data_IF_769528903519
#
_entry.id   IF_769528903519
#
_cell.length_a   1.000
_cell.length_b   1.000
_cell.length_c   1.000
_cell.angle_alpha   90.00
_cell.angle_beta   90.00
_cell.angle_gamma   90.00
#
_symmetry.space_group_name_H-M   'P 1'
#
loop_
_entity.id
_entity.type
_entity.pdbx_description
1 polymer ?
#
# COMPACT_ATOMS: atom_id res chain seq x y z
N UNK A 1 7.25 -8.22 -22.36
CA UNK A 1 8.55 -8.15 -21.39
C UNK A 1 7.74 -7.87 -19.62
N UNK A 2 7.91 -8.24 -18.62
CA UNK A 2 7.61 -8.82 -17.78
C UNK A 2 8.68 -7.75 -16.05
N UNK A 3 7.53 -6.70 -16.05
CA UNK A 3 8.15 -6.21 -14.53
C UNK A 3 7.83 -6.67 -13.14
N UNK A 4 8.88 -6.65 -12.51
CA UNK A 4 8.03 -7.12 -11.05
C UNK A 4 9.01 -6.67 -9.95
N UNK A 5 8.51 -5.98 -8.95
CA UNK A 5 9.02 -5.15 -7.72
C UNK A 5 8.54 -5.43 -6.50
N UNK A 6 9.17 -5.29 -5.52
CA UNK A 6 8.84 -5.33 -3.72
C UNK A 6 9.57 -4.24 -3.12
N UNK A 7 8.68 -3.57 -2.82
CA UNK A 7 9.08 -2.51 -1.86
C UNK A 7 8.27 -2.31 -0.73
N UNK A 8 8.82 -1.81 0.07
CA UNK A 8 8.69 -1.64 1.57
C UNK A 8 9.04 -1.26 2.99
N UNK A 9 8.78 -1.24 3.91
CA UNK A 9 9.39 -0.96 5.10
C UNK A 9 10.83 -2.33 5.23
N UNK A 10 11.88 -1.71 5.58
CA UNK A 10 13.35 -2.83 5.68
C UNK A 10 12.87 -3.91 4.45
N UNK A 11 12.33 -3.38 3.26
CA UNK A 11 12.72 -4.02 1.64
C UNK A 11 14.13 -3.14 1.07
N UNK A 12 15.25 -4.22 0.53
CA UNK A 12 16.19 -3.51 -0.36
C UNK A 12 15.85 -2.63 -1.03
N UNK A 13 14.90 -2.70 -1.57
CA UNK A 13 14.24 -1.21 -2.67
C UNK A 13 13.16 -0.81 -1.76
N UNK A 14 13.37 0.46 -1.15
CA UNK A 14 12.80 0.70 0.10
C UNK A 14 11.91 2.19 -0.41
N UNK A 15 11.35 1.90 -1.93
CA UNK A 15 10.53 2.89 -2.23
C UNK A 15 9.60 3.23 -1.58
N UNK A 16 9.50 3.27 -0.74
CA UNK A 16 8.70 2.89 0.15
C UNK A 16 8.77 4.57 1.18
N UNK A 17 7.51 5.36 1.94
CA UNK A 17 7.57 6.04 2.96
C UNK A 17 6.20 6.49 3.68
N UNK A 18 6.10 6.44 4.65
CA UNK A 18 5.09 6.57 5.97
C UNK A 18 5.40 8.16 6.23
N UNK A 19 4.23 8.69 6.77
CA UNK A 19 3.71 9.98 7.78
C UNK A 19 4.17 9.76 8.57
N UNK A 20 5.02 10.56 9.51
CA UNK A 20 5.57 10.29 11.25
C UNK A 20 4.37 9.29 12.17
N UNK A 21 2.89 9.79 11.81
CA UNK A 21 1.50 8.90 12.57
C UNK A 21 2.02 7.72 12.72
N UNK A 22 2.61 7.38 11.33
CA UNK A 22 2.81 5.16 11.07
C UNK A 22 3.81 5.06 11.44
N UNK A 23 3.70 4.55 13.27
CA UNK A 23 4.93 4.26 14.16
C UNK A 23 5.14 2.37 13.77
N UNK A 24 6.56 2.24 13.96
CA UNK A 24 7.48 1.00 13.84
C UNK A 24 6.19 -0.02 14.43
N UNK A 25 6.20 -1.06 13.84
CA UNK A 25 5.57 -2.06 14.04
C UNK A 25 6.48 -3.40 13.47
N UNK A 26 5.61 -4.55 14.39
CA UNK A 26 5.95 -6.23 13.29
C UNK A 26 5.50 -7.34 12.45
N UNK A 27 5.95 -8.50 12.23
CA UNK A 27 4.78 -9.06 11.11
C UNK A 27 4.94 -8.62 9.84
N UNK A 28 5.62 -7.72 9.41
CA UNK A 28 6.04 -7.62 8.15
C UNK A 28 6.58 -8.51 7.21
N UNK A 29 6.46 -8.60 6.05
CA UNK A 29 7.09 -9.70 4.84
C UNK A 29 8.55 -10.18 5.34
N UNK A 30 8.72 -11.34 5.38
CA UNK A 30 9.94 -11.58 5.55
C UNK A 30 10.56 -12.74 4.62
N UNK A 31 11.46 -12.19 4.24
CA UNK A 31 11.82 -12.98 2.62
C UNK A 31 11.61 -11.61 1.61
N UNK A 32 12.24 -12.84 -0.04
CA UNK A 32 12.06 -11.29 -0.76
C UNK A 32 12.87 -10.21 -1.12
N UNK A 33 13.61 -10.07 -0.31
CA UNK A 33 14.37 -9.18 0.03
C UNK A 33 14.06 -8.03 1.17
N UNK A 34 13.20 -8.42 2.07
CA UNK A 34 12.46 -7.54 3.11
C UNK A 34 12.40 -8.72 4.49
N UNK A 35 12.86 -7.60 5.88
CA UNK A 35 13.36 -8.46 6.56
C UNK A 35 12.02 -7.79 7.59
N UNK A 36 11.09 -8.34 7.36
CA UNK A 36 9.60 -8.69 8.42
C UNK A 36 9.06 -7.28 8.92
N UNK A 37 9.81 -6.10 8.53
CA UNK A 37 9.55 -4.42 9.38
C UNK A 37 8.19 -4.39 8.34
N UNK A 38 6.93 -3.64 9.29
CA UNK A 38 5.68 -3.07 9.23
C UNK A 38 5.74 -1.87 9.72
N UNK A 39 4.70 -0.46 9.51
CA UNK A 39 4.42 0.29 9.70
C UNK A 39 2.77 0.27 10.41
N UNK A 40 2.51 1.50 11.42
CA UNK A 40 1.03 1.12 11.28
C UNK A 40 0.50 2.84 12.39
N UNK A 41 -0.56 2.70 11.75
CA UNK A 41 -1.29 4.71 12.56
C UNK A 41 -2.22 3.84 12.83
N UNK A 42 -3.01 4.69 13.58
CA UNK A 42 -4.66 4.86 14.02
C UNK A 42 -5.13 5.88 13.27
N UNK A 43 -6.59 4.89 12.48
CA UNK A 43 -7.68 6.35 11.47
C UNK A 43 -7.99 7.03 12.37
N UNK A 44 -8.17 8.76 11.53
CA UNK A 44 -8.24 9.62 12.36
C UNK A 44 -9.70 9.97 13.16
N UNK A 45 -10.64 8.72 12.86
CA UNK A 45 -11.44 8.90 13.74
C UNK A 45 -13.13 9.63 12.26
N UNK A 46 -12.73 10.62 12.10
CA UNK A 46 -13.45 11.43 11.15
C UNK A 46 -13.91 10.39 9.76
N UNK A 47 -15.03 10.28 9.34
CA UNK A 47 -14.98 9.70 8.40
C UNK A 47 -14.92 11.04 6.88
N UNK A 48 -13.94 10.53 5.99
CA UNK A 48 -13.56 11.30 4.93
C UNK A 48 -12.30 11.51 4.99
N UNK A 49 -11.78 12.05 6.26
CA UNK A 49 -10.38 12.31 6.48
C UNK A 49 -9.35 11.80 6.73
N UNK A 50 -8.39 11.73 5.72
CA UNK A 50 -7.05 11.54 6.40
C UNK A 50 -6.13 12.27 7.26
N UNK A 51 -4.95 12.06 8.08
CA UNK A 51 -4.44 12.70 8.65
C UNK A 51 -2.95 12.49 8.33
N UNK A 52 -2.53 11.09 7.07
CA UNK A 52 -1.33 11.06 6.76
C UNK A 52 -1.78 9.37 5.93
N UNK A 53 -0.43 9.08 5.33
CA UNK A 53 -0.55 8.14 5.06
C UNK A 53 0.75 6.94 4.73
N UNK A 54 1.14 5.95 4.33
CA UNK A 54 2.41 5.15 3.83
C UNK A 54 1.62 4.60 2.40
N UNK A 55 2.98 4.96 1.94
CA UNK A 55 3.48 4.65 0.01
C UNK A 55 4.31 4.02 -0.23
N UNK A 56 3.87 3.62 -1.29
CA UNK A 56 5.23 2.78 -2.33
C UNK A 56 5.01 3.42 -3.79
N UNK A 57 6.05 3.92 -4.17
CA UNK A 57 6.62 4.08 -5.49
C UNK A 57 6.90 3.38 -6.30
N UNK A 58 6.66 3.11 -7.50
CA UNK A 58 6.91 1.55 -8.89
C UNK A 58 7.39 2.57 -10.31
N UNK A 59 8.79 2.61 -10.34
CA UNK A 59 8.81 2.93 -11.87
C UNK A 59 9.24 1.72 -12.60
N UNK A 60 8.33 1.63 -13.71
CA UNK A 60 8.22 0.49 -14.71
C UNK A 60 9.30 0.38 -15.96
N UNK A 61 9.66 1.74 -15.70
CA UNK A 61 10.57 2.42 -17.20
C UNK A 61 10.02 2.36 -18.55
N UNK A 62 8.42 2.11 -18.71
CA UNK A 62 7.42 1.76 -19.94
C UNK A 62 6.45 2.30 -20.08
N UNK A 63 6.73 3.50 -21.13
CA UNK A 63 5.39 4.32 -21.23
C UNK A 63 4.51 3.98 -22.48
N UNK A 64 4.52 2.77 -22.79
CA UNK A 64 3.54 1.95 -23.60
C UNK A 64 2.31 1.80 -22.89
N UNK A 65 1.46 1.38 -23.40
CA UNK A 65 0.55 0.06 -23.45
C UNK A 65 0.75 -1.15 -22.16
N UNK A 66 0.20 -1.14 -21.12
CA UNK A 66 0.54 -2.16 -20.08
C UNK A 66 -0.70 -2.28 -18.79
N UNK A 67 -0.26 -3.51 -18.34
CA UNK A 67 -0.92 -3.00 -16.89
C UNK A 67 -0.20 -3.77 -15.68
N UNK A 68 -0.40 -3.48 -14.57
CA UNK A 68 0.12 -3.77 -13.84
C UNK A 68 -0.83 -4.85 -12.55
N UNK A 69 -0.90 -6.00 -12.04
CA UNK A 69 -1.30 -6.55 -10.68
C UNK A 69 -0.62 -5.99 -9.53
N UNK A 70 -1.25 -5.38 -8.53
CA UNK A 70 -0.93 -4.72 -7.63
C UNK A 70 -1.48 -5.87 -5.92
N UNK A 71 -0.51 -6.42 -5.60
CA UNK A 71 -0.57 -6.62 -4.11
C UNK A 71 -0.14 -5.87 -3.32
N UNK A 72 -0.32 -5.91 -2.01
CA UNK A 72 -0.30 -5.70 -0.55
C UNK A 72 -0.05 -6.83 0.59
N UNK A 73 1.37 -6.86 0.96
CA UNK A 73 1.56 -7.57 2.39
C UNK A 73 1.05 -7.15 3.61
N UNK A 74 -0.67 -7.96 4.14
CA UNK A 74 -0.89 -7.27 5.15
C UNK A 74 -0.26 -7.44 6.49
N UNK A 75 0.81 -7.05 7.25
CA UNK A 75 1.04 -7.38 8.68
C UNK A 75 0.74 -8.34 9.61
N UNK A 76 1.24 -10.04 9.92
CA UNK A 76 1.01 -10.36 10.53
C UNK A 76 1.19 -9.96 12.07
N UNK A 77 0.41 -8.99 12.63
CA UNK A 77 -0.13 -8.28 13.51
C UNK A 77 -1.22 -7.96 14.14
N UNK A 78 -1.60 -7.19 15.33
CA UNK A 78 -2.83 -7.32 15.62
C UNK A 78 -2.86 -5.59 15.10
N UNK A 79 -1.86 -5.02 14.87
CA UNK A 79 -1.72 -3.69 14.23
C UNK A 79 -3.09 -3.44 13.10
N UNK A 80 -2.29 -4.77 12.10
CA UNK A 80 -3.49 -4.92 10.96
C UNK A 80 -4.84 -5.06 11.53
N UNK A 81 -5.65 -3.88 12.59
CA UNK A 81 -6.55 -4.22 12.96
C UNK A 81 -8.16 -4.19 12.69
N UNK A 82 -8.15 -3.61 10.94
CA UNK A 82 -9.65 -3.51 10.49
C UNK A 82 -9.23 -2.79 8.85
N UNK A 83 -10.35 -2.29 8.55
CA UNK A 83 -10.72 -2.43 6.93
C UNK A 83 -9.06 -1.17 6.71
N UNK A 84 -8.44 -1.55 5.97
CA UNK A 84 -7.67 -0.18 4.73
C UNK A 84 -8.32 0.19 3.50
N UNK A 85 -8.29 1.50 3.23
CA UNK A 85 -8.42 2.21 2.44
C UNK A 85 -6.84 2.76 1.50
N UNK A 86 -6.86 1.98 0.44
CA UNK A 86 -5.73 2.32 -0.52
C UNK A 86 -5.90 3.20 -1.64
N UNK A 87 -5.15 3.84 -2.27
CA UNK A 87 -5.44 4.52 -3.40
C UNK A 87 -4.20 4.31 -4.43
N UNK A 88 -4.44 4.45 -5.58
CA UNK A 88 -3.07 4.50 -6.95
C UNK A 88 -3.22 5.93 -7.57
N UNK A 89 -1.71 6.33 -7.72
CA UNK A 89 -1.74 8.02 -7.89
C UNK A 89 -0.91 7.21 -8.90
N UNK A 90 -0.60 8.68 -10.27
CA UNK A 90 0.44 8.97 -11.33
C UNK A 90 1.73 8.90 -10.58
N UNK A 91 2.20 9.68 -9.33
CA UNK A 91 2.67 10.31 -8.59
C UNK A 91 2.21 10.27 -6.93
N UNK A 92 3.09 10.29 -6.61
CA UNK A 92 2.58 10.62 -4.75
C UNK A 92 1.41 11.93 -4.34
N UNK A 93 0.24 11.07 -4.09
CA UNK A 93 -0.35 12.08 -3.53
C UNK A 93 -1.30 13.10 -4.27
N UNK A 94 -1.80 12.71 -5.74
CA UNK A 94 -2.00 13.44 -6.37
C UNK A 94 -4.07 12.92 -5.86
N UNK A 95 -4.05 14.54 -6.08
CA UNK A 95 -5.78 14.62 -5.94
C UNK A 95 -6.36 15.24 -6.95
N UNK A 96 -7.18 14.14 -7.80
CA UNK A 96 -8.08 12.97 -7.44
C UNK A 96 -6.99 11.88 -7.76
N UNK A 97 -7.13 10.78 -7.06
CA UNK A 97 -6.26 9.46 -7.00
C UNK A 97 -6.83 8.91 -8.99
N UNK A 98 -5.33 8.35 -9.26
CA UNK A 98 -6.18 7.62 -10.99
C UNK A 98 -7.17 6.24 -10.52
N UNK A 99 -7.01 5.95 -9.06
CA UNK A 99 -7.88 4.75 -9.05
C UNK A 99 -7.93 4.41 -7.37
N UNK A 100 -9.42 3.94 -6.76
CA UNK A 100 -9.94 3.73 -5.61
C UNK A 100 -9.81 2.16 -5.40
N UNK A 101 -9.13 1.14 -5.39
CA UNK A 101 -9.41 -0.36 -5.05
C UNK A 101 -10.21 -0.24 -4.01
N UNK A 102 -10.82 -1.75 -4.20
CA UNK A 102 -11.78 -2.24 -2.99
C UNK A 102 -11.18 -2.11 -1.57
N UNK A 103 -11.44 -1.73 -0.99
CA UNK A 103 -11.12 -1.69 0.64
C UNK A 103 -10.63 -3.32 1.45
N UNK A 104 -9.54 -3.08 1.99
CA UNK A 104 -8.69 -4.37 2.49
C UNK A 104 -9.52 -4.97 3.51
N UNK A 105 -9.86 -5.78 4.01
CA UNK A 105 -9.89 -6.28 5.77
C UNK A 105 -8.75 -6.92 6.33
N UNK A 106 -7.80 -5.94 7.23
CA UNK A 106 -6.52 -6.11 7.27
C UNK A 106 -6.90 -7.74 8.70
N UNK A 107 -7.37 -7.33 8.96
CA UNK A 107 -7.78 -8.80 10.24
C UNK A 107 -8.03 -10.24 9.46
N UNK A 108 -8.82 -9.95 8.34
CA UNK A 108 -8.76 -11.21 7.87
C UNK A 108 -7.93 -11.69 6.99
N UNK A 109 -6.94 -10.37 6.44
CA UNK A 109 -5.74 -11.34 5.20
C UNK A 109 -4.24 -11.13 6.09
N UNK A 110 -4.31 -11.15 7.39
CA UNK A 110 -3.11 -11.17 8.26
C UNK A 110 -1.81 -12.13 7.70
N UNK A 111 -0.61 -11.68 7.54
CA UNK A 111 0.17 -12.47 6.83
C UNK A 111 0.41 -12.94 5.72
N UNK A 112 -1.06 -12.44 4.93
CA UNK A 112 -0.61 -13.06 3.66
C UNK A 112 -0.84 -11.85 2.68
N UNK A 113 -0.64 -11.78 1.35
CA UNK A 113 -0.40 -11.25 0.07
C UNK A 113 -2.24 -11.10 -0.01
N UNK A 114 -2.99 -9.64 -0.25
CA UNK A 114 -3.92 -8.96 -0.49
C UNK A 114 -3.90 -8.12 -2.11
N UNK A 115 -4.46 -8.85 -3.21
CA UNK A 115 -4.72 -8.40 -4.40
C UNK A 115 -5.22 -6.84 -4.34
N UNK A 116 -4.83 -5.90 -4.64
CA UNK A 116 -5.74 -4.38 -4.90
C UNK A 116 -6.13 -4.05 -6.33
N UNK A 117 -6.44 -5.39 -6.72
CA UNK A 117 -6.51 -5.42 -8.19
C UNK A 117 -5.16 -5.37 -9.43
N UNK A 118 -6.21 -5.16 -10.83
CA UNK A 118 -4.96 -4.90 -12.08
C UNK A 118 -5.55 -3.71 -13.12
N UNK A 119 -4.24 -2.96 -13.06
CA UNK A 119 -4.42 -1.45 -13.53
C UNK A 119 -3.64 -1.13 -14.18
N UNK A 120 -4.37 -0.13 -15.86
CA UNK A 120 -3.29 0.17 -16.56
C UNK A 120 -1.97 0.86 -16.09
N UNK A 121 -0.73 0.84 -16.45
CA UNK A 121 0.03 1.91 -15.93
C UNK A 121 -0.19 2.84 -16.44
N UNK A 122 0.20 3.84 -16.08
CA UNK A 122 0.23 5.75 -16.63
C UNK A 122 1.34 5.64 -17.38
N UNK A 123 0.71 6.74 -18.56
CA UNK A 123 1.45 6.47 -19.97
C UNK A 123 3.15 7.20 -19.56
N UNK A 124 3.62 7.94 -18.45
CA UNK A 124 4.88 7.76 -17.78
C UNK A 124 5.70 7.16 -17.29
N UNK A 125 4.81 6.17 -16.75
CA UNK A 125 5.32 4.53 -16.39
C UNK A 125 5.50 4.33 -15.02
N UNK A 126 5.28 5.63 -13.84
CA UNK A 126 5.41 5.74 -12.97
C UNK A 126 3.92 5.34 -12.18
N UNK A 127 3.79 5.16 -10.93
CA UNK A 127 2.76 5.24 -10.17
C UNK A 127 3.16 4.80 -8.19
N UNK A 128 2.28 5.17 -7.94
CA UNK A 128 2.40 4.62 -6.38
C UNK A 128 1.14 4.53 -5.61
N UNK A 129 1.14 3.49 -5.13
CA UNK A 129 -0.19 2.95 -4.00
C UNK A 129 0.27 3.47 -3.07
N UNK A 130 -1.32 4.08 -2.12
CA UNK A 130 -1.33 4.85 -0.88
C UNK A 130 -2.26 4.14 0.12
N UNK A 131 -1.61 3.72 1.43
CA UNK A 131 -2.58 3.30 2.49
C UNK A 131 -3.06 4.48 3.32
N UNK A 132 -3.66 4.78 3.18
CA UNK A 132 -4.47 6.24 3.97
C UNK A 132 -4.99 5.33 5.45
N UNK A 133 -4.65 6.42 6.79
CA UNK A 133 -5.25 6.58 7.54
C UNK A 133 -6.53 6.65 7.76
N UNK A 134 -7.25 6.62 6.59
CA UNK A 134 -8.60 7.09 6.40
C UNK A 134 -9.53 6.34 6.88
N UNK A 135 -10.05 6.29 8.17
CA UNK A 135 -11.28 5.45 8.71
C UNK A 135 -12.24 5.25 7.67
N UNK A 136 -12.64 3.78 8.01
CA UNK A 136 -14.19 2.89 6.72
C UNK A 136 -15.28 4.30 7.15
N UNK A 137 -15.64 4.15 8.45
CA UNK A 137 -16.31 4.68 8.80
C UNK A 137 -16.61 5.82 9.90
N UNK A 138 -17.18 6.75 10.42
CA UNK A 138 -17.16 7.85 11.55
C UNK A 138 -17.18 6.79 12.92
N UNK A 139 -15.95 7.27 13.85
CA UNK A 139 -15.52 6.51 15.09
C UNK A 139 -15.30 5.40 14.91
N UNK A 140 -14.53 4.78 13.98
CA UNK A 140 -13.58 3.63 13.92
C UNK A 140 -12.09 4.40 14.31
N UNK A 141 -11.93 3.42 15.54
CA UNK A 141 -10.46 3.23 16.26
C UNK A 141 -9.51 2.32 16.07
N UNK A 142 -9.48 1.54 15.05
CA UNK A 142 -8.63 0.38 15.07
C UNK A 142 -7.17 1.19 14.05
N UNK A 143 -6.53 0.61 14.01
CA UNK A 143 -4.91 0.73 13.51
C UNK A 143 -5.27 -0.44 12.25
N UNK A 144 -4.87 0.91 11.45
CA UNK A 144 -4.14 0.40 9.43
C UNK A 144 -2.35 0.07 10.05
N UNK A 145 -2.41 -0.86 8.78
CA UNK A 145 -0.71 -1.23 8.69
C UNK A 145 -0.46 -1.40 7.75
N UNK A 146 0.95 -0.99 7.09
CA UNK A 146 1.87 -1.27 5.86
C UNK A 146 2.96 -1.94 6.62
N UNK A 147 2.84 -2.76 5.43
CA UNK A 147 4.36 -3.26 4.73
C UNK A 147 4.81 -3.80 3.28
N UNK A 148 4.97 -4.88 2.69
CA UNK A 148 5.25 -4.91 1.81
C UNK A 148 4.62 -5.08 0.72
N UNK A 149 4.23 -3.78 -0.28
CA UNK A 149 3.83 -4.17 -1.53
C UNK A 149 4.42 -4.49 -3.08
N UNK A 150 3.53 -4.83 -3.98
CA UNK A 150 4.42 -5.69 -4.96
C UNK A 150 3.49 -5.36 -5.97
N UNK A 151 4.25 -4.63 -7.31
CA UNK A 151 3.64 -4.75 -8.67
C UNK A 151 4.30 -5.74 -9.35
N UNK A 152 3.38 -6.72 -10.38
CA UNK A 152 3.34 -7.48 -10.97
C UNK A 152 3.23 -6.79 -12.47
N UNK A 153 4.17 -6.34 -13.45
CA UNK A 153 3.23 -5.58 -14.76
C UNK A 153 4.02 -6.62 -16.06
N UNK A 154 3.01 -6.68 -17.24
CA UNK A 154 3.15 -6.97 -18.42
C UNK A 154 2.52 -6.00 -19.49
N UNK A 155 3.34 -5.88 -20.62
CA UNK A 155 3.07 -5.33 -21.66
C UNK A 155 3.37 -6.07 -22.85
#
# INVERSE_FOLDING_TARGET
>A
MRYSAVHGPGCDAEWFYADPIFQAGGGGLNGSTCHGQAVAATVSGVAGHADGGAFWQFNTGHTGSGSCTIDVYVPNSADAGGTAIYFLDARQNAEPPLYSPPPVNQVASRGQWASLGTWPIPSDGWFSVTLSNKPARSGDAYKVAASASRATCRW
#
